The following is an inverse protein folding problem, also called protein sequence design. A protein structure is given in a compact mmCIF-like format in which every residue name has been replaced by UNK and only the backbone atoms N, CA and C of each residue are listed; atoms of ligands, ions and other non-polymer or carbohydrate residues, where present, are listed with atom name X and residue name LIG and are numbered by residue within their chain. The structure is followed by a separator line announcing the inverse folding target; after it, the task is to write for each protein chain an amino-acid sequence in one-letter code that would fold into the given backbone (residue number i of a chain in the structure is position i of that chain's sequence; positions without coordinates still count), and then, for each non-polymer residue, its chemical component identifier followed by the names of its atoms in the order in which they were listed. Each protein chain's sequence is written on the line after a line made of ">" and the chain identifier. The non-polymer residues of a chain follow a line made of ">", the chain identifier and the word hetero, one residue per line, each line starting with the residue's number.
data_IF_140618384707
#
_entry.id   IF_140618384707
#
_cell.length_a   1.000
_cell.length_b   1.000
_cell.length_c   1.000
_cell.angle_alpha   90.00
_cell.angle_beta   90.00
_cell.angle_gamma   90.00
#
_symmetry.space_group_name_H-M   'P 1'
#
loop_
_entity.id
_entity.type
_entity.pdbx_description
1 polymer ?
#
# COMPACT_ATOMS: atom_id res chain seq x y z
N UNK A 1 0.06 8.20 -0.17
CA UNK A 1 0.46 8.82 -2.33
C UNK A 1 1.94 8.39 -2.81
N UNK A 2 3.03 8.32 -2.19
CA UNK A 2 4.04 7.72 -2.74
C UNK A 2 4.15 6.57 -3.59
N UNK A 3 4.04 6.35 -3.58
CA UNK A 3 3.49 4.49 -4.22
C UNK A 3 2.79 5.00 -5.50
N UNK A 4 1.51 5.64 -5.53
CA UNK A 4 1.08 6.20 -6.07
C UNK A 4 1.31 6.61 -7.20
N UNK A 5 1.84 8.04 -7.07
CA UNK A 5 2.24 9.07 -7.62
C UNK A 5 3.71 9.49 -7.88
N UNK A 6 4.27 8.54 -7.11
CA UNK A 6 6.06 8.15 -6.98
C UNK A 6 6.75 7.04 -7.84
N UNK A 7 6.08 5.79 -6.86
CA UNK A 7 6.80 4.90 -7.24
C UNK A 7 5.60 4.28 -9.04
N UNK A 8 4.12 4.18 -9.20
CA UNK A 8 3.40 3.88 -10.47
C UNK A 8 3.69 5.19 -11.29
N UNK A 9 4.02 6.31 -10.97
CA UNK A 9 4.03 7.65 -11.65
C UNK A 9 2.42 7.77 -12.50
N UNK A 10 1.45 7.15 -11.85
CA UNK A 10 0.27 7.35 -12.05
C UNK A 10 -0.69 8.84 -12.27
N UNK A 11 -1.33 9.59 -12.71
CA UNK A 11 -1.77 10.81 -12.47
C UNK A 11 -3.21 10.66 -11.17
N UNK A 12 -3.11 11.21 -10.33
CA UNK A 12 -4.40 11.15 -9.57
C UNK A 12 -5.43 10.41 -9.97
N UNK A 13 -5.97 10.95 -11.12
CA UNK A 13 -7.32 10.41 -12.07
C UNK A 13 -7.04 9.01 -12.17
N UNK A 14 -5.99 8.79 -13.10
CA UNK A 14 -5.60 6.92 -13.36
C UNK A 14 -5.39 5.67 -11.93
N UNK A 15 -4.64 6.44 -10.89
CA UNK A 15 -4.49 5.94 -9.88
C UNK A 15 -5.91 6.04 -9.06
N UNK A 16 -6.70 6.57 -8.86
CA UNK A 16 -8.00 6.41 -7.88
C UNK A 16 -9.08 5.65 -8.61
N UNK A 17 -9.42 5.51 -10.21
CA UNK A 17 -10.04 4.57 -10.98
C UNK A 17 -9.61 3.12 -10.63
N UNK A 18 -8.28 2.71 -10.48
CA UNK A 18 -8.03 1.46 -10.06
C UNK A 18 -8.50 0.88 -9.21
N UNK A 19 -8.58 -0.60 -9.88
CA UNK A 19 -9.21 -1.43 -9.13
C UNK A 19 -8.34 -2.15 -8.00
N UNK A 20 -8.88 -2.55 -6.83
CA UNK A 20 -7.81 -3.25 -5.53
C UNK A 20 -7.40 -4.55 -6.61
N UNK A 21 -7.76 -5.10 -7.49
CA UNK A 21 -7.07 -6.19 -8.17
C UNK A 21 -6.05 -5.80 -8.92
N UNK A 22 -6.37 -4.80 -9.57
CA UNK A 22 -4.83 -4.18 -10.59
C UNK A 22 -3.94 -3.46 -9.22
N UNK A 23 -4.36 -2.89 -8.42
CA UNK A 23 -3.20 -2.16 -7.28
C UNK A 23 -2.53 -3.28 -6.80
N UNK A 24 -3.16 -4.31 -6.63
CA UNK A 24 -2.42 -5.54 -6.41
C UNK A 24 -1.60 -6.16 -7.47
N UNK A 25 -1.61 -6.43 -8.53
CA UNK A 25 -1.26 -6.58 -9.77
C UNK A 25 0.13 -5.80 -10.00
N UNK A 26 -0.41 -4.00 -10.27
CA UNK A 26 1.37 -3.51 -9.90
C UNK A 26 2.18 -3.55 -8.58
N UNK A 27 1.60 -3.47 -7.71
CA UNK A 27 2.93 -3.81 -6.37
C UNK A 27 3.93 -5.32 -6.98
N UNK A 28 2.56 -6.16 -7.29
CA UNK A 28 3.44 -7.30 -7.93
C UNK A 28 4.20 -7.76 -8.63
N UNK A 29 4.07 -7.05 -9.28
CA UNK A 29 4.83 -6.43 -10.53
C UNK A 29 6.29 -5.78 -10.45
N UNK A 30 5.93 -4.67 -9.29
CA UNK A 30 7.39 -4.14 -8.64
C UNK A 30 8.57 -4.84 -8.13
N UNK A 31 7.25 -5.56 -6.99
CA UNK A 31 8.28 -6.10 -6.08
C UNK A 31 8.42 -7.25 -5.90
N UNK A 32 7.84 -8.18 -7.35
CA UNK A 32 7.96 -10.10 -6.83
C UNK A 32 6.59 -10.07 -6.32
N UNK A 33 6.11 -11.36 -5.91
CA UNK A 33 5.27 -12.00 -5.13
C UNK A 33 5.97 -12.44 -3.60
N UNK A 34 5.78 -11.80 -3.24
CA UNK A 34 6.16 -12.01 -1.31
C UNK A 34 5.24 -11.20 -0.82
N UNK A 35 5.24 -11.25 0.53
CA UNK A 35 4.58 -12.41 1.50
C UNK A 35 3.79 -12.35 2.29
N UNK A 36 3.16 -13.83 2.71
CA UNK A 36 2.16 -13.69 3.32
C UNK A 36 1.41 -12.74 4.42
N UNK A 37 0.31 -11.63 3.97
CA UNK A 37 -0.51 -11.51 5.02
C UNK A 37 -0.47 -11.48 6.30
N UNK A 38 0.33 -9.99 6.88
CA UNK A 38 0.72 -10.07 8.15
C UNK A 38 0.38 -10.80 9.43
N UNK A 39 0.56 -12.03 10.26
CA UNK A 39 -0.05 -12.10 11.21
C UNK A 39 -1.08 -11.21 12.05
N UNK A 40 -1.96 -11.35 12.64
CA UNK A 40 -2.53 -10.33 13.72
C UNK A 40 -2.18 -10.33 14.85
N UNK A 41 -0.51 -10.35 15.35
CA UNK A 41 -0.30 -9.88 16.24
C UNK A 41 0.94 -8.83 15.91
N UNK A 42 1.57 -8.97 14.32
CA UNK A 42 2.35 -8.09 13.77
C UNK A 42 1.64 -7.07 13.34
N UNK A 43 0.33 -7.41 12.52
CA UNK A 43 -0.36 -6.33 12.80
C UNK A 43 -1.01 -5.27 13.28
N UNK A 44 -1.38 -6.13 15.00
CA UNK A 44 -1.43 -4.99 16.01
C UNK A 44 -0.13 -4.14 16.16
N UNK A 45 1.47 -4.80 16.41
CA UNK A 45 2.41 -4.12 16.52
C UNK A 45 2.93 -3.33 15.71
N UNK A 46 2.27 -2.84 14.31
CA UNK A 46 2.80 -2.04 12.87
C UNK A 46 1.31 -1.21 13.21
N UNK A 47 0.55 -1.11 14.15
CA UNK A 47 -0.58 -0.60 14.36
C UNK A 47 0.04 0.80 15.53
N UNK A 48 0.46 -0.20 16.48
CA UNK A 48 1.09 0.96 17.68
C UNK A 48 2.27 1.40 17.44
N UNK A 49 3.25 1.43 16.19
CA UNK A 49 4.48 1.68 15.46
C UNK A 49 3.73 2.74 14.67
N UNK A 50 3.10 2.73 14.53
CA UNK A 50 2.63 3.74 13.23
C UNK A 50 1.32 4.08 13.86
N UNK A 51 0.59 5.00 14.55
CA UNK A 51 -0.68 5.27 14.87
C UNK A 51 -1.02 6.51 13.74
N UNK A 52 -2.23 6.15 13.38
CA UNK A 52 -3.14 6.95 12.09
C UNK A 52 -3.51 8.46 12.90
N UNK A 53 -2.99 8.57 14.20
CA UNK A 53 -4.06 9.68 14.87
C UNK A 53 -3.23 11.15 13.98
N UNK A 54 -3.25 12.30 14.08
CA UNK A 54 -2.75 13.58 13.87
C UNK A 54 -2.01 13.79 14.62
N UNK A 55 -0.48 13.57 13.72
CA UNK A 55 0.70 15.13 13.71
C UNK A 55 0.03 16.16 13.94
N UNK A 56 -0.01 16.37 15.04
CA UNK A 56 -0.19 18.26 15.38
C UNK A 56 0.93 18.48 14.48
#
# INVERSE_FOLDING_TARGET
>A
MAFGFGVLRLSPAAFWSMTPRELAAAANGLYGRRAVAPSRRTFDELMRAFPDGARR
#
